data_IF_829152076034
#
_entry.id   IF_829152076034
#
_cell.length_a   1.000
_cell.length_b   1.000
_cell.length_c   1.000
_cell.angle_alpha   90.00
_cell.angle_beta   90.00
_cell.angle_gamma   90.00
#
_symmetry.space_group_name_H-M   'P 1'
#
loop_
_entity.id
_entity.type
_entity.pdbx_description
1 polymer ?
#
# COMPACT_ATOMS: atom_id res chain seq x y z
N UNK A 1 -14.10 10.00 -7.01
CA UNK A 1 -12.92 9.89 -7.10
C UNK A 1 -12.52 8.81 -7.56
N UNK A 2 -11.27 7.89 -8.46
CA UNK A 2 -10.72 7.03 -8.71
C UNK A 2 -9.73 6.64 -7.54
N UNK A 3 -9.05 5.55 -7.08
CA UNK A 3 -8.43 5.88 -5.89
C UNK A 3 -7.09 5.31 -6.65
N UNK A 4 -6.32 6.08 -6.09
CA UNK A 4 -4.66 6.68 -6.34
C UNK A 4 -3.63 5.89 -5.79
N UNK A 5 -2.65 4.66 -5.91
CA UNK A 5 -1.47 4.75 -5.28
C UNK A 5 -0.10 4.51 -6.29
N UNK A 6 0.75 5.06 -5.14
CA UNK A 6 2.20 5.41 -5.47
C UNK A 6 2.61 3.80 -5.91
N UNK A 7 3.79 3.95 -6.81
CA UNK A 7 4.22 2.84 -7.84
C UNK A 7 5.37 2.26 -6.35
N UNK A 8 6.02 2.87 -5.89
CA UNK A 8 6.76 2.76 -5.02
C UNK A 8 6.34 1.89 -3.76
N UNK A 9 5.10 2.63 -3.37
CA UNK A 9 4.53 1.27 -2.56
C UNK A 9 3.63 0.49 -2.93
N UNK A 10 3.82 0.11 -4.33
CA UNK A 10 2.78 -0.90 -4.36
C UNK A 10 4.16 -2.27 -4.68
N UNK A 11 5.31 -1.55 -5.04
CA UNK A 11 6.47 -2.71 -5.62
C UNK A 11 7.31 -3.16 -4.22
N UNK A 12 7.50 -2.50 -2.97
CA UNK A 12 8.01 -2.49 -2.07
C UNK A 12 7.98 -2.99 -0.59
N UNK A 13 8.23 -3.74 0.36
CA UNK A 13 7.61 -4.18 1.18
C UNK A 13 7.64 -3.05 2.71
N UNK A 14 6.88 -2.10 2.18
CA UNK A 14 6.85 -1.16 2.87
C UNK A 14 5.78 -1.09 4.23
N UNK A 15 4.83 -1.96 4.50
CA UNK A 15 3.94 -2.41 5.68
C UNK A 15 3.81 -4.05 5.84
N UNK A 16 3.10 -4.37 7.12
CA UNK A 16 3.47 -5.00 7.86
C UNK A 16 2.25 -5.92 7.11
N UNK A 17 2.14 -7.16 6.63
CA UNK A 17 1.10 -8.26 5.97
C UNK A 17 0.27 -8.90 6.98
N UNK A 18 0.42 -8.61 8.38
CA UNK A 18 -0.25 -9.10 9.61
C UNK A 18 -1.04 -8.09 10.33
N UNK A 19 -2.46 -8.62 10.53
CA UNK A 19 -3.03 -7.62 11.32
C UNK A 19 -2.51 -7.38 12.62
N UNK A 20 -1.87 -8.71 13.52
CA UNK A 20 -1.56 -8.78 14.50
C UNK A 20 -0.35 -7.35 14.43
N UNK A 21 -0.03 -6.92 15.41
CA UNK A 21 1.37 -5.80 15.79
C UNK A 21 2.52 -6.73 15.62
N UNK A 22 3.22 -6.20 14.52
CA UNK A 22 4.89 -6.55 14.15
C UNK A 22 5.59 -5.35 14.84
N UNK A 23 6.72 -5.80 15.88
CA UNK A 23 7.93 -5.22 16.04
C UNK A 23 9.01 -5.28 15.71
N UNK A 24 9.28 -6.36 14.99
CA UNK A 24 10.50 -6.76 14.44
C UNK A 24 10.24 -6.18 12.74
N UNK A 25 11.90 -5.43 12.29
CA UNK A 25 12.00 -4.48 11.14
C UNK A 25 11.35 -5.51 9.98
N UNK A 26 11.36 -4.44 9.20
CA UNK A 26 11.01 -4.80 7.51
C UNK A 26 12.53 -4.67 6.94
N UNK A 27 13.39 -5.56 6.28
CA UNK A 27 14.79 -5.08 5.85
C UNK A 27 14.63 -5.79 4.64
N UNK A 28 14.75 -5.35 4.01
CA UNK A 28 14.55 -5.81 2.08
C UNK A 28 15.71 -5.13 0.95
N UNK A 29 16.40 -5.88 1.11
CA UNK A 29 17.55 -4.69 -0.31
C UNK A 29 17.73 -6.20 -1.54
N UNK A 30 17.37 -5.45 -2.75
CA UNK A 30 17.33 -6.38 -4.23
C UNK A 30 17.61 -4.68 -5.45
N UNK A 31 18.80 -5.41 -6.30
CA UNK A 31 18.77 -4.81 -7.24
C UNK A 31 19.64 -3.30 -6.95
N UNK A 32 19.64 -2.88 -5.99
CA UNK A 32 20.67 -1.77 -5.63
C UNK A 32 19.44 -0.58 -4.88
N UNK A 33 18.32 -1.34 -4.55
CA UNK A 33 17.48 -0.87 -3.82
C UNK A 33 17.61 -1.90 -2.17
N UNK A 34 17.17 -0.37 -1.42
CA UNK A 34 17.45 -0.61 0.10
C UNK A 34 16.11 -0.25 0.59
N UNK A 35 15.50 -0.86 1.13
CA UNK A 35 14.32 -0.46 2.14
C UNK A 35 13.95 -1.03 3.64
N UNK A 36 13.98 -0.39 4.71
CA UNK A 36 13.89 -0.29 5.98
C UNK A 36 12.75 0.11 6.83
N UNK A 37 12.22 -0.61 7.31
CA UNK A 37 10.76 -0.21 7.67
C UNK A 37 10.64 -0.68 9.53
N UNK A 38 11.03 0.38 10.30
CA UNK A 38 10.54 0.19 11.85
C UNK A 38 9.81 0.38 12.43
N UNK A 39 9.41 0.05 13.36
CA UNK A 39 7.57 0.62 14.12
C UNK A 39 7.98 0.64 15.83
N UNK A 40 7.49 1.71 16.38
CA UNK A 40 7.86 1.49 17.96
C UNK A 40 6.88 0.10 18.25
N UNK A 41 7.61 -0.03 19.53
CA UNK A 41 7.02 -1.64 20.72
C UNK A 41 5.98 -0.76 21.23
N UNK A 42 5.08 0.10 21.20
CA UNK A 42 3.86 0.17 21.73
C UNK A 42 3.02 0.47 20.35
N UNK A 43 3.13 0.47 19.14
CA UNK A 43 2.38 0.91 17.78
C UNK A 43 2.51 -0.34 16.96
N UNK A 44 3.80 -0.69 17.45
CA UNK A 44 4.07 -1.70 15.63
C UNK A 44 4.75 -1.00 14.53
N UNK A 45 4.64 -1.60 13.25
CA UNK A 45 5.04 -1.31 11.71
C UNK A 45 3.40 -1.23 11.36
N UNK A 46 3.52 0.24 10.73
CA UNK A 46 1.80 0.16 9.93
C UNK A 46 1.51 -0.49 8.72
N UNK A 47 0.51 -1.06 8.73
CA UNK A 47 -0.05 -1.97 8.23
C UNK A 47 -0.14 -1.80 6.75
N UNK A 48 -1.04 -2.82 6.06
CA UNK A 48 -1.42 -2.82 4.66
C UNK A 48 -2.09 -2.20 4.41
N UNK A 49 -3.34 -2.32 5.65
CA UNK A 49 -4.48 -1.69 5.88
C UNK A 49 -4.57 -0.12 6.60
N UNK A 50 -3.86 0.04 7.07
CA UNK A 50 -3.43 1.39 7.53
C UNK A 50 -2.54 2.27 6.28
N UNK A 51 -2.42 1.79 4.93
CA UNK A 51 -1.93 2.30 3.42
C UNK A 51 -3.43 2.96 2.95
N UNK A 52 -4.45 2.58 3.28
CA UNK A 52 -5.71 2.89 2.93
C UNK A 52 -5.90 4.22 2.80
N UNK A 53 -5.03 4.84 4.37
CA UNK A 53 -5.32 6.58 4.30
C UNK A 53 -3.93 6.92 3.57
N UNK A 54 -2.66 6.86 2.88
CA UNK A 54 -2.03 6.66 2.11
C UNK A 54 -2.32 7.06 0.73
N UNK A 55 -3.44 5.87 0.16
CA UNK A 55 -4.02 5.50 -0.71
C UNK A 55 -5.22 6.97 -1.15
N UNK A 56 -5.67 7.24 0.06
CA UNK A 56 -6.64 8.78 0.52
C UNK A 56 -6.05 9.61 -0.19
N UNK A 57 -5.12 10.16 0.97
CA UNK A 57 -4.34 10.95 0.20
C UNK A 57 -3.80 11.08 -0.75
N UNK A 58 -3.16 10.01 -1.81
CA UNK A 58 -2.61 10.64 -2.76
C UNK A 58 -3.40 10.37 -3.40
N UNK A 59 -4.73 10.22 -3.86
CA UNK A 59 -6.36 10.24 -4.58
C UNK A 59 -6.41 11.86 -4.38
N UNK A 60 -6.31 12.57 -3.04
CA UNK A 60 -7.29 13.70 -2.92
C UNK A 60 -5.58 14.96 -3.91
N UNK A 61 -4.55 14.50 -3.42
CA UNK A 61 -3.74 15.33 -4.17
C UNK A 61 -3.82 14.79 -5.77
N UNK A 62 -3.23 13.97 -6.51
CA UNK A 62 -3.81 13.95 -7.60
C UNK A 62 -4.92 14.43 -8.02
N UNK A 63 -6.41 14.80 -7.95
CA UNK A 63 -6.87 15.13 -8.06
C UNK A 63 -7.12 16.90 -7.79
N UNK A 64 -6.71 17.81 -6.78
CA UNK A 64 -6.23 18.99 -6.69
C UNK A 64 -5.46 19.46 -7.87
N UNK A 65 -4.26 18.11 -8.42
CA UNK A 65 -3.47 18.25 -9.25
C UNK A 65 -3.92 18.85 -10.83
N UNK A 66 -4.99 17.78 -11.42
CA UNK A 66 -5.20 17.42 -12.23
C UNK A 66 -6.57 18.24 -12.31
N UNK A 67 -7.26 18.70 -11.52
CA UNK A 67 -7.95 20.61 -11.34
C UNK A 67 -6.98 21.26 -11.45
N UNK A 68 -5.84 21.33 -11.69
CA UNK A 68 -5.17 22.59 -12.17
C UNK A 68 -5.09 23.76 -10.34
N UNK A 69 -5.26 22.64 -9.45
CA UNK A 69 -4.88 23.43 -7.63
C UNK A 69 -3.55 23.01 -7.77
N UNK A 70 -2.99 23.35 -6.39
CA UNK A 70 -1.93 23.87 -5.87
C UNK A 70 -2.04 22.65 -4.93
N UNK A 71 -1.64 21.29 -4.44
CA UNK A 71 -1.71 20.42 -3.39
C UNK A 71 -0.89 20.83 -2.69
N UNK A 72 -1.13 20.28 -1.19
CA UNK A 72 -0.22 20.79 -0.19
C UNK A 72 -0.17 19.56 0.71
N UNK A 73 0.78 19.36 0.77
CA UNK A 73 1.69 18.48 2.37
C UNK A 73 0.40 18.44 3.47
N UNK A 74 -0.12 19.34 3.76
CA UNK A 74 -1.43 19.72 4.72
C UNK A 74 -2.47 19.47 4.58
N UNK A 75 -3.03 18.65 4.29
CA UNK A 75 -4.05 18.07 4.68
C UNK A 75 -5.57 17.94 5.42
N UNK A 76 -6.53 18.32 5.59
CA UNK A 76 -7.57 18.45 6.32
C UNK A 76 -8.65 17.87 5.84
N UNK A 77 -9.59 16.81 6.55
CA UNK A 77 -10.46 16.01 6.44
C UNK A 77 -11.32 15.62 7.70
N UNK A 78 -12.41 15.27 7.20
CA UNK A 78 -13.13 14.35 8.58
C UNK A 78 -12.96 12.77 8.91
N UNK A 79 -12.73 12.43 9.54
CA UNK A 79 -12.56 10.81 9.56
C UNK A 79 -14.06 10.34 8.86
N UNK A 80 -15.15 10.41 8.30
CA UNK A 80 -15.83 9.90 7.98
C UNK A 80 -15.55 10.45 6.36
N UNK A 81 -15.43 11.20 6.06
CA UNK A 81 -14.87 11.51 4.52
C UNK A 81 -13.34 10.29 4.24
N UNK A 82 -12.26 10.26 4.77
CA UNK A 82 -11.71 8.79 4.83
C UNK A 82 -12.10 7.71 4.76
N UNK A 83 -12.76 7.40 6.18
CA UNK A 83 -13.29 6.24 6.27
C UNK A 83 -14.74 5.96 4.77
N UNK A 84 -15.16 6.90 4.45
CA UNK A 84 -16.23 6.37 3.49
C UNK A 84 -15.32 6.46 2.29
N UNK A 85 -14.43 6.91 1.95
CA UNK A 85 -13.47 6.57 0.30
C UNK A 85 -12.73 5.04 0.46
N UNK A 86 -12.60 5.06 2.02
CA UNK A 86 -11.46 3.43 1.78
C UNK A 86 -12.42 2.52 2.01
N UNK A 87 -14.07 2.44 1.94
CA UNK A 87 -14.97 1.79 2.24
C UNK A 87 -15.17 1.20 3.83
N UNK A 88 -15.01 1.65 4.97
CA UNK A 88 -14.95 1.31 6.15
C UNK A 88 -16.53 1.93 6.32
N UNK A 89 -16.46 1.19 7.95
CA UNK A 89 -17.89 1.82 8.24
C UNK A 89 -17.52 2.96 8.94
N UNK A 90 -18.57 3.42 9.94
CA UNK A 90 -18.63 4.64 9.81
C UNK A 90 -19.36 4.60 11.65
N UNK A 91 -18.71 3.76 12.46
CA UNK A 91 -19.04 3.35 14.09
C UNK A 91 -17.56 3.98 14.55
N UNK A 92 -18.62 4.25 15.88
CA UNK A 92 -17.37 5.07 17.11
C UNK A 92 -16.22 4.24 16.56
N UNK A 93 -16.18 2.56 16.73
CA UNK A 93 -15.13 1.83 16.57
C UNK A 93 -14.16 1.65 14.96
N UNK A 94 -15.13 2.06 14.56
CA UNK A 94 -13.98 2.74 13.04
C UNK A 94 -13.74 3.88 12.93
N UNK A 95 -13.81 4.58 13.35
CA UNK A 95 -12.89 5.91 13.97
C UNK A 95 -12.38 5.80 14.95
N UNK A 96 -11.91 4.95 16.14
CA UNK A 96 -11.01 4.22 16.94
C UNK A 96 -9.98 3.71 16.37
N UNK A 97 -10.16 2.80 15.42
CA UNK A 97 -9.29 2.16 14.47
C UNK A 97 -8.86 3.22 13.05
N UNK A 98 -9.29 4.09 12.82
CA UNK A 98 -8.66 4.97 12.51
C UNK A 98 -7.62 6.14 12.81
N UNK A 99 -8.24 6.49 14.28
CA UNK A 99 -6.94 7.16 14.77
C UNK A 99 -5.70 6.08 14.97
N UNK A 100 -6.07 4.73 15.74
CA UNK A 100 -4.92 4.37 15.61
C UNK A 100 -3.73 3.45 14.49
N UNK A 101 -4.58 3.52 13.31
CA UNK A 101 -4.31 3.45 11.92
C UNK A 101 -3.17 5.14 11.61
N UNK A 102 -3.65 6.09 12.41
CA UNK A 102 -2.58 7.61 12.12
C UNK A 102 -1.62 7.44 12.68
N UNK A 103 -1.85 7.38 14.36
CA UNK A 103 -0.83 6.51 15.23
C UNK A 103 0.48 6.17 14.81
N UNK A 104 0.48 4.65 14.10
CA UNK A 104 1.03 3.47 13.40
C UNK A 104 1.97 4.24 12.35
N UNK A 105 1.11 4.74 11.68
CA UNK A 105 1.47 5.69 10.33
C UNK A 105 2.58 6.65 10.59
N UNK A 106 2.60 7.55 12.09
CA UNK A 106 3.46 8.72 12.33
C UNK A 106 4.38 7.44 13.22
N UNK A 107 4.30 6.62 13.77
CA UNK A 107 5.12 5.53 14.80
C UNK A 107 5.95 5.12 13.91
N UNK A 108 6.20 4.97 12.86
CA UNK A 108 6.32 4.16 11.78
C UNK A 108 7.65 5.18 10.74
N UNK A 109 9.13 4.36 11.14
CA UNK A 109 9.92 5.02 10.55
C UNK A 109 10.32 3.99 9.44
N UNK A 110 10.37 4.96 7.95
CA UNK A 110 11.29 4.10 6.89
C UNK A 110 12.59 4.95 6.38
N UNK A 111 13.39 4.05 6.35
CA UNK A 111 14.81 4.33 5.87
C UNK A 111 14.70 3.51 4.17
N UNK A 112 14.84 4.44 3.09
CA UNK A 112 14.99 3.65 1.55
C UNK A 112 16.02 4.15 0.72
N UNK A 113 16.68 3.51 0.14
CA UNK A 113 17.43 4.59 -1.48
C UNK A 113 16.34 4.14 -2.66
N UNK A 114 15.32 4.78 -2.89
CA UNK A 114 14.17 4.67 -4.02
C UNK A 114 14.10 5.61 -4.22
N UNK A 115 14.52 6.08 -5.56
CA UNK A 115 14.76 7.59 -5.98
C UNK A 115 16.24 8.45 -5.42
N UNK A 116 17.22 7.90 -5.38
CA UNK A 116 18.09 8.02 -5.01
C UNK A 116 18.98 7.87 -6.34
N UNK A 117 19.74 8.80 -6.72
CA UNK A 117 20.72 9.07 -8.14
C UNK A 117 22.23 8.10 -7.13
N UNK A 118 22.43 8.60 -6.42
CA UNK A 118 23.88 7.71 -5.93
C UNK A 118 23.76 6.89 -5.23
N UNK A 119 22.56 6.02 -4.65
CA UNK A 119 22.41 4.83 -4.38
C UNK A 119 23.27 4.94 -2.74
N UNK A 120 23.88 5.99 -2.65
CA UNK A 120 24.48 5.50 -1.20
C UNK A 120 23.56 6.50 0.62
N UNK A 121 22.49 7.11 -0.07
CA UNK A 121 22.18 8.02 0.90
C UNK A 121 20.54 7.47 0.95
N UNK A 122 19.90 7.32 2.48
CA UNK A 122 18.98 7.15 2.40
C UNK A 122 17.87 8.57 3.04
N UNK A 123 16.39 7.84 1.91
CA UNK A 123 16.03 9.00 3.27
C UNK A 123 15.71 8.26 3.99
N UNK A 124 14.97 9.85 5.15
CA UNK A 124 14.22 8.81 6.32
C UNK A 124 12.79 9.82 6.45
N UNK A 125 12.17 9.14 6.59
CA UNK A 125 10.70 9.74 7.47
C UNK A 125 9.72 8.39 7.59
N UNK A 126 8.74 9.08 8.64
CA UNK A 126 7.55 8.69 8.88
C UNK A 126 6.23 8.97 7.88
N UNK A 127 5.46 7.69 7.90
CA UNK A 127 4.27 7.99 6.63
C UNK A 127 3.49 9.32 6.97
N UNK A 128 3.47 9.54 7.86
CA UNK A 128 2.98 11.10 8.43
C UNK A 128 3.46 11.57 9.42
N UNK A 129 4.38 12.91 9.27
CA UNK A 129 4.84 13.69 9.99
C UNK A 129 4.31 13.81 11.24
N UNK A 130 2.81 14.26 11.26
CA UNK A 130 1.98 14.81 11.98
C UNK A 130 0.89 14.67 11.74
N UNK A 131 0.41 14.42 12.98
CA UNK A 131 -1.55 14.43 12.89
C UNK A 131 -1.89 15.20 14.05
N UNK A 132 -3.26 15.73 14.00
CA UNK A 132 -3.99 16.35 15.80
C UNK A 132 -5.31 16.36 15.08
N UNK A 133 -6.06 16.64 16.06
CA UNK A 133 -7.90 16.43 15.77
C UNK A 133 -8.16 17.70 16.24
N UNK A 134 -8.93 18.27 15.03
CA UNK A 134 -9.45 19.77 15.26
C UNK A 134 -10.70 19.91 15.90
N UNK A 135 -10.82 20.38 16.76
CA UNK A 135 -11.93 21.12 17.28
C UNK A 135 -12.45 22.69 17.55
N UNK A 136 -13.65 23.03 16.91
CA UNK A 136 -13.87 24.53 17.51
C UNK A 136 -13.77 25.30 19.04
N UNK A 137 -13.77 26.43 19.10
CA UNK A 137 -13.83 26.76 20.90
C UNK A 137 -14.86 26.34 21.61
N UNK A 138 -15.98 25.44 20.93
CA UNK A 138 -16.55 24.98 22.15
C UNK A 138 -15.96 22.86 22.53
N UNK A 139 -15.31 22.77 21.45
CA UNK A 139 -14.93 21.53 21.73
C UNK A 139 -15.21 20.74 20.93
N UNK A 140 -16.33 20.90 19.59
CA UNK A 140 -17.05 20.31 18.51
C UNK A 140 -15.87 19.53 17.92
N UNK A 141 -15.52 18.38 17.34
CA UNK A 141 -14.98 18.26 16.30
C UNK A 141 -15.07 18.66 14.82
N UNK A 142 -14.34 19.09 14.48
CA UNK A 142 -14.41 19.88 12.87
C UNK A 142 -13.21 18.76 12.01
N UNK A 143 -12.57 17.96 12.38
CA UNK A 143 -11.85 16.87 11.59
C UNK A 143 -10.44 16.55 12.12
N UNK A 144 -9.21 16.19 11.13
CA UNK A 144 -8.40 16.25 11.91
C UNK A 144 -7.74 16.72 10.21
N UNK A 145 -6.24 17.28 11.15
CA UNK A 145 -4.99 17.65 10.62
C UNK A 145 -3.87 17.07 10.14
N UNK A 146 -3.45 16.60 8.94
CA UNK A 146 -2.28 15.28 8.93
C UNK A 146 -0.90 16.68 7.82
N UNK A 147 0.16 15.58 8.47
CA UNK A 147 0.99 16.45 7.42
C UNK A 147 2.07 15.22 7.00
N UNK A 148 1.86 15.36 5.31
CA UNK A 148 2.70 14.39 4.38
C UNK A 148 3.86 14.17 4.61
N UNK A 149 4.84 13.59 4.63
CA UNK A 149 6.29 13.39 4.45
C UNK A 149 6.76 14.16 2.91
N UNK A 150 8.07 14.93 2.66
CA UNK A 150 8.12 15.27 1.28
C UNK A 150 8.42 14.22 0.51
N UNK A 151 9.35 12.85 0.70
CA UNK A 151 9.10 11.94 0.18
C UNK A 151 8.23 11.11 -0.61
N UNK A 152 6.91 11.29 0.13
CA UNK A 152 5.90 10.59 -0.05
C UNK A 152 5.04 11.62 -0.98
N UNK A 153 4.96 12.77 -0.52
CA UNK A 153 4.80 13.82 -1.66
C UNK A 153 4.96 13.92 -2.79
N UNK A 154 6.25 14.15 -3.05
CA UNK A 154 6.66 14.12 -3.75
C UNK A 154 6.46 13.21 -5.22
N UNK A 155 6.77 11.79 -4.53
CA UNK A 155 6.53 11.07 -5.61
C UNK A 155 5.15 10.80 -5.97
N UNK A 156 3.87 11.52 -5.28
CA UNK A 156 2.60 11.63 -6.04
C UNK A 156 2.35 12.83 -6.71
N UNK A 157 2.98 13.59 -6.75
CA UNK A 157 3.01 14.69 -7.33
C UNK A 157 3.24 14.61 -8.93
N UNK A 158 4.19 13.38 -8.75
CA UNK A 158 5.03 12.69 -10.08
C UNK A 158 3.70 11.43 -10.91
N UNK A 159 3.65 12.50 -11.98
CA UNK A 159 2.32 11.49 -12.54
C UNK A 159 2.90 10.08 -13.26
N UNK A 160 3.77 10.08 -13.86
CA UNK A 160 4.77 8.72 -13.87
C UNK A 160 5.00 7.51 -12.68
N UNK A 161 4.88 8.32 -11.31
CA UNK A 161 5.10 7.06 -10.37
C UNK A 161 3.54 6.84 -9.82
N UNK A 162 2.26 7.14 -9.82
CA UNK A 162 1.04 6.95 -9.89
C UNK A 162 -0.04 6.18 -10.78
N UNK A 163 -0.75 5.22 -9.87
CA UNK A 163 -1.36 3.90 -11.05
C UNK A 163 -3.01 4.51 -10.32
N UNK A 164 -4.20 4.34 -11.26
CA UNK A 164 -5.28 4.28 -10.78
C UNK A 164 -5.71 2.75 -10.39
N UNK A 165 -6.28 2.68 -8.82
CA UNK A 165 -6.54 1.21 -8.35
C UNK A 165 -8.03 1.03 -8.39
N UNK A 166 -8.65 -0.21 -8.55
CA UNK A 166 -9.91 -0.74 -8.50
C UNK A 166 -10.03 -0.36 -7.26
N UNK A 167 -11.76 0.27 -7.08
CA UNK A 167 -12.13 0.57 -5.81
C UNK A 167 -12.25 -0.85 -4.69
N UNK A 168 -12.67 -1.90 -5.47
CA UNK A 168 -12.53 -2.77 -5.00
C UNK A 168 -11.12 -3.55 -4.44
N UNK A 169 -10.50 -3.10 -4.06
CA UNK A 169 -8.90 -3.02 -3.57
C UNK A 169 -9.62 -3.59 -1.90
N UNK A 170 -10.33 -1.94 -2.06
CA UNK A 170 -10.48 -2.06 0.01
C UNK A 170 -11.13 -2.89 0.51
N UNK A 171 -11.89 -3.68 -0.54
CA UNK A 171 -12.61 -4.81 0.13
C UNK A 171 -11.92 -6.46 0.42
N UNK A 172 -10.55 -6.34 -0.41
CA UNK A 172 -9.52 -7.53 -0.27
C UNK A 172 -9.36 -7.56 1.83
N UNK A 173 -9.74 -8.62 1.86
CA UNK A 173 -9.53 -8.77 3.23
C UNK A 173 -7.85 -9.53 4.31
N UNK A 174 -6.99 -10.25 3.13
CA UNK A 174 -6.38 -10.94 3.46
C UNK A 174 -4.87 -9.91 3.46
N UNK A 175 -3.81 -9.48 4.14
CA UNK A 175 -2.59 -8.88 3.80
C UNK A 175 -1.86 -9.08 2.62
N UNK A 176 -1.86 -10.61 2.61
CA UNK A 176 -1.10 -11.44 1.19
C UNK A 176 -1.53 -10.81 0.02
N UNK A 177 -3.32 -10.77 0.17
CA UNK A 177 -3.99 -10.68 -1.32
C UNK A 177 -3.80 -9.23 -1.49
N UNK A 178 -3.89 -8.04 -0.77
CA UNK A 178 -3.67 -6.58 -0.52
C UNK A 178 -2.16 -6.12 -1.34
N UNK A 179 -1.03 -6.56 -1.13
CA UNK A 179 -0.14 -6.47 -1.35
C UNK A 179 -0.44 -7.70 -2.56
N UNK A 180 -0.05 -8.67 -2.61
CA UNK A 180 -0.17 -8.93 -4.30
C UNK A 180 -1.31 -8.39 -5.41
N UNK A 181 -2.28 -7.97 -5.09
CA UNK A 181 -3.31 -6.78 -6.11
C UNK A 181 -2.58 -5.69 -6.39
N UNK A 182 -1.34 -5.35 -5.40
CA UNK A 182 -0.52 -4.03 -5.88
C UNK A 182 0.55 -3.88 -6.56
N UNK A 183 0.78 -5.63 -6.12
CA UNK A 183 2.33 -5.84 -6.90
C UNK A 183 1.90 -6.48 -8.25
N UNK A 184 0.73 -7.02 -8.90
CA UNK A 184 0.14 -7.26 -9.82
C UNK A 184 -0.18 -6.29 -10.69
N UNK A 185 -1.08 -4.69 -10.12
CA UNK A 185 -1.28 -3.70 -10.79
C UNK A 185 -0.79 -2.89 -11.22
N UNK A 186 0.59 -3.04 -10.79
CA UNK A 186 1.63 -2.24 -10.66
C UNK A 186 2.54 -2.92 -12.48
N UNK A 187 2.51 -4.46 -12.07
CA UNK A 187 3.75 -5.22 -13.28
C UNK A 187 2.36 -5.60 -14.51
N UNK A 188 0.85 -5.61 -13.93
CA UNK A 188 0.36 -6.19 -15.35
C UNK A 188 -0.45 -4.97 -16.08
N UNK A 189 -0.23 -3.82 -15.62
CA UNK A 189 -1.14 -2.71 -16.38
C UNK A 189 -0.66 -2.48 -17.92
N UNK A 190 0.35 -2.78 -18.13
CA UNK A 190 0.77 -2.46 -19.79
C UNK A 190 1.18 -3.66 -20.01
N UNK A 191 1.22 -5.07 -19.66
CA UNK A 191 1.32 -6.70 -20.62
C UNK A 191 0.41 -7.16 -21.22
N UNK A 192 0.10 -7.48 -22.12
CA UNK A 192 -1.03 -8.13 -22.69
C UNK A 192 -1.12 -9.19 -22.51
N UNK A 193 0.26 -9.93 -22.70
CA UNK A 193 0.93 -11.75 -22.26
C UNK A 193 0.72 -11.80 -20.86
N UNK A 194 0.71 -10.46 -19.81
CA UNK A 194 0.51 -10.69 -18.64
C UNK A 194 2.32 -10.90 -18.13
N UNK A 195 2.32 -10.92 -16.66
CA UNK A 195 4.14 -11.41 -16.63
C UNK A 195 3.81 -12.74 -15.09
N UNK A 196 5.11 -12.93 -14.86
CA UNK A 196 5.47 -14.18 -13.71
C UNK A 196 6.42 -13.67 -12.56
N UNK A 197 5.94 -14.13 -11.65
CA UNK A 197 7.31 -14.02 -10.45
C UNK A 197 7.25 -15.20 -9.77
N UNK A 198 8.50 -15.63 -9.97
CA UNK A 198 8.71 -17.08 -8.65
C UNK A 198 8.51 -16.81 -7.42
N UNK A 199 7.93 -17.93 -6.73
CA UNK A 199 7.03 -17.81 -5.22
C UNK A 199 8.66 -17.12 -4.11
N UNK A 200 9.47 -17.93 -4.08
CA UNK A 200 10.69 -17.46 -3.44
C UNK A 200 10.96 -15.65 -3.62
N UNK A 201 10.58 -15.32 -4.75
CA UNK A 201 11.27 -13.77 -5.05
C UNK A 201 9.88 -13.29 -4.60
N UNK A 202 8.45 -13.59 -4.54
CA UNK A 202 7.71 -13.33 -3.67
C UNK A 202 7.25 -12.77 -2.53
N UNK A 203 8.06 -14.10 -1.88
CA UNK A 203 8.09 -14.06 -0.53
C UNK A 203 9.06 -13.14 -0.05
N UNK A 204 10.12 -13.05 -0.71
CA UNK A 204 11.64 -11.92 -0.30
C UNK A 204 10.85 -10.51 -0.11
N UNK A 205 10.12 -10.57 -1.96
CA UNK A 205 9.55 -8.94 -1.75
C UNK A 205 8.22 -8.61 -0.83
N UNK A 206 7.66 -9.60 -0.45
CA UNK A 206 6.62 -8.94 0.83
C UNK A 206 6.77 -8.65 1.96
N UNK A 207 8.21 -8.96 2.66
CA UNK A 207 8.38 -8.97 3.62
C UNK A 207 8.03 -9.40 4.89
N UNK A 208 7.11 -10.63 3.86
CA UNK A 208 6.20 -11.55 5.36
C UNK A 208 7.03 -12.23 6.03
N UNK A 209 6.71 -12.25 7.28
CA UNK A 209 7.58 -13.39 8.08
C UNK A 209 7.23 -14.93 8.43
N UNK A 210 6.35 -14.94 7.94
CA UNK A 210 5.54 -16.53 7.35
C UNK A 210 6.67 -17.06 6.57
N UNK A 211 6.77 -18.39 7.46
CA UNK A 211 7.73 -19.73 6.40
C UNK A 211 7.00 -19.62 4.83
N UNK A 212 8.31 -19.50 4.46
CA UNK A 212 7.90 -20.24 2.55
C UNK A 212 7.14 -21.06 2.63
N UNK A 213 7.23 -22.52 3.35
CA UNK A 213 5.91 -23.19 2.98
C UNK A 213 4.65 -22.65 3.02
N UNK A 214 4.40 -21.71 4.41
CA UNK A 214 2.74 -21.35 4.74
C UNK A 214 2.11 -20.01 3.45
N UNK A 215 3.49 -19.44 3.44
CA UNK A 215 3.56 -18.02 2.30
C UNK A 215 2.91 -18.38 1.29
N UNK A 216 3.26 -20.03 0.38
CA UNK A 216 3.34 -20.47 -0.68
C UNK A 216 1.85 -21.47 -0.75
N UNK A 217 1.37 -21.86 0.67
CA UNK A 217 0.25 -22.26 0.54
C UNK A 217 -1.07 -21.35 0.25
N UNK A 218 -0.44 -19.94 1.28
CA UNK A 218 -1.53 -19.01 0.87
C UNK A 218 -1.84 -18.23 -0.49
N UNK A 219 -0.64 -18.21 -1.38
CA UNK A 219 -0.70 -17.85 -2.86
C UNK A 219 -1.51 -19.06 -3.56
N UNK A 220 -1.34 -20.52 -3.55
CA UNK A 220 -2.02 -21.20 -4.00
C UNK A 220 -3.74 -21.06 -3.54
N UNK A 221 -3.93 -20.95 -2.51
CA UNK A 221 -5.38 -20.50 -2.21
C UNK A 221 -6.19 -19.13 -2.52
N UNK A 222 -5.36 -18.01 -2.67
CA UNK A 222 -5.32 -17.18 -3.52
C UNK A 222 -5.61 -16.90 -5.09
N UNK A 223 -4.47 -17.67 -5.66
CA UNK A 223 -5.26 -18.18 -6.96
C UNK A 223 -6.08 -19.18 -7.16
N UNK A 224 -6.69 -20.48 -6.25
CA UNK A 224 -7.45 -21.03 -6.44
C UNK A 224 -9.04 -19.95 -6.34
N UNK A 225 -8.93 -19.00 -5.53
CA UNK A 225 -10.20 -17.77 -5.17
C UNK A 225 -10.30 -17.24 -6.35
N UNK A 226 -9.32 -16.79 -7.05
CA UNK A 226 -9.34 -16.23 -7.68
C UNK A 226 -9.75 -14.33 -7.24
N UNK A 227 -9.20 -13.84 -6.46
CA UNK A 227 -10.29 -12.81 -5.40
C UNK A 227 -9.42 -11.48 -6.01
N UNK A 228 -8.31 -11.58 -6.82
CA UNK A 228 -7.78 -10.19 -7.35
C UNK A 228 -8.65 -9.25 -8.38
N UNK A 229 -9.46 -8.23 -8.25
CA UNK A 229 -9.70 -7.23 -9.26
C UNK A 229 -9.06 -7.05 -9.99
N UNK A 230 -10.20 -7.60 -11.50
CA UNK A 230 -9.56 -7.21 -12.69
C UNK A 230 -8.14 -8.17 -13.02
N UNK A 231 -7.74 -9.31 -12.26
CA UNK A 231 -6.64 -10.02 -12.87
C UNK A 231 -7.17 -11.34 -12.54
N UNK A 232 -6.84 -11.84 -13.64
CA UNK A 232 -6.73 -13.45 -13.52
C UNK A 232 -5.27 -14.21 -13.26
N UNK A 233 -5.13 -15.33 -12.50
CA UNK A 233 -4.01 -15.65 -11.66
C UNK A 233 -3.69 -16.64 -11.81
N UNK A 234 -2.56 -17.77 -12.35
CA UNK A 234 -2.36 -18.97 -12.44
C UNK A 234 -1.17 -19.29 -11.99
N UNK A 235 -0.85 -20.78 -11.40
CA UNK A 235 0.30 -21.29 -11.32
C UNK A 235 1.04 -22.19 -12.25
N UNK A 236 2.33 -21.62 -12.96
CA UNK A 236 3.18 -22.99 -13.68
C UNK A 236 3.73 -23.20 -12.87
N UNK A 237 4.38 -24.57 -13.17
CA UNK A 237 5.59 -25.31 -12.51
C UNK A 237 6.64 -25.84 -13.44
N UNK A 238 7.78 -25.20 -12.75
CA UNK A 238 8.82 -25.50 -13.89
C UNK A 238 9.56 -26.97 -12.87
N UNK A 239 9.06 -28.44 -13.17
CA UNK A 239 9.77 -29.52 -12.97
C UNK A 239 11.45 -29.57 -12.19
N UNK A 240 12.04 -29.00 -13.64
CA UNK A 240 13.76 -28.96 -13.85
C UNK A 240 13.76 -28.63 -12.63
N UNK A 241 13.44 -27.16 -12.18
CA UNK A 241 14.12 -26.22 -11.31
C UNK A 241 13.19 -26.12 -10.07
N UNK A 242 12.07 -27.36 -9.80
CA UNK A 242 11.28 -27.03 -8.54
C UNK A 242 11.31 -25.92 -8.25
N UNK A 243 10.65 -25.31 -8.96
CA UNK A 243 9.99 -23.77 -8.79
C UNK A 243 8.39 -23.57 -9.54
N UNK A 244 7.66 -22.66 -8.63
CA UNK A 244 6.28 -22.30 -8.86
C UNK A 244 6.92 -20.79 -9.06
N UNK A 245 6.40 -20.60 -10.47
CA UNK A 245 5.58 -19.20 -10.48
C UNK A 245 4.14 -19.06 -10.58
N UNK A 246 4.30 -17.81 -9.79
CA UNK A 246 2.64 -16.80 -10.04
C UNK A 246 2.75 -16.30 -11.60
N UNK A 247 1.68 -16.74 -12.14
CA UNK A 247 1.59 -15.90 -13.55
C UNK A 247 0.21 -15.29 -13.27
N UNK A 248 0.52 -14.20 -13.89
CA UNK A 248 -1.56 -12.66 -13.99
C UNK A 248 -0.85 -12.28 -14.92
N UNK A 249 -2.37 -11.58 -15.76
CA UNK A 249 -2.78 -11.42 -16.82
C UNK A 249 -4.00 -10.67 -16.07
N UNK A 250 -3.89 -9.14 -16.98
CA UNK A 250 -5.49 -8.53 -17.00
C UNK A 250 -6.22 -8.86 -17.70
N UNK A 251 -7.53 -8.65 -16.87
CA UNK A 251 -9.10 -8.84 -17.73
C UNK A 251 -9.09 -7.92 -18.05
N UNK A 252 -8.95 -7.89 -20.14
CA UNK A 252 -9.70 -6.55 -20.17
C UNK A 252 -11.30 -6.75 -20.12
N UNK A 253 -11.58 -4.93 -19.65
CA UNK A 253 -12.70 -4.90 -19.73
C UNK A 253 -13.08 -5.52 -21.31
N UNK A 254 -14.40 -6.34 -20.93
CA UNK A 254 -14.92 -7.04 -22.17
C UNK A 254 -16.26 -5.85 -22.72
N UNK A 255 -15.50 -5.41 -24.26
CA UNK A 255 -16.47 -4.19 -24.56
C UNK A 255 -17.21 -4.86 -24.15
N UNK A 256 -18.45 -4.20 -23.77
CA UNK A 256 -19.94 -4.04 -23.04
C UNK A 256 -21.04 -3.16 -24.44
N UNK A 257 -20.85 -4.05 -25.64
CA UNK A 257 -21.94 -3.55 -26.79
C UNK A 257 -23.33 -2.98 -26.34
#
# INVERSE_FOLDING_TARGET
>A
MAPRDSQDLMAYPFFSLAKSRRTMPIDFQSGGVTVRVEGTREHGIATIWDADVLIWAASQIVAARDAGLHPSRLMRATPYEILRFIGRGVSLRDYQRLKAALDRLQSTTVATSIRETTGRRLHRFSWINEWKELADARGTPLGIELILPDWFYAGVLDAALVLTIDPAYFRLTGGIERWLYRLVRKHGGKQPDGWQFDFRHLHRKSGSTARFCDFACDLRALVARQSLPGYVLGIERIPEASTELLTFRSVSPTARG
#
